data_IF_476958306881
#
_entry.id   IF_476958306881
#
_cell.length_a   1.000
_cell.length_b   1.000
_cell.length_c   1.000
_cell.angle_alpha   90.00
_cell.angle_beta   90.00
_cell.angle_gamma   90.00
#
_symmetry.space_group_name_H-M   'P 1'
#
loop_
_entity.id
_entity.type
_entity.pdbx_description
1 polymer ?
#
# COMPACT_ATOMS: atom_id res chain seq x y z
N UNK A 1 -49.20 51.58 2.77
CA UNK A 1 -48.94 50.59 2.25
C UNK A 1 -47.57 50.38 1.69
N UNK A 2 -46.43 49.79 2.25
CA UNK A 2 -45.01 49.88 2.29
C UNK A 2 -45.02 48.71 0.89
N UNK A 3 -43.84 49.26 0.26
CA UNK A 3 -43.56 48.70 -0.65
C UNK A 3 -42.47 47.73 0.05
N UNK A 4 -42.84 46.55 -0.15
CA UNK A 4 -41.06 45.41 -0.19
C UNK A 4 -40.36 45.27 -0.97
N UNK A 5 -39.07 45.45 -1.05
CA UNK A 5 -38.01 45.66 -1.21
C UNK A 5 -37.53 44.16 -1.37
N UNK A 6 -37.17 43.14 -2.68
CA UNK A 6 -36.90 42.05 -2.72
C UNK A 6 -35.19 42.22 -2.71
N UNK A 7 -34.64 41.75 -1.84
CA UNK A 7 -33.78 40.99 -1.14
C UNK A 7 -33.08 40.17 -1.80
N UNK A 8 -31.89 39.98 -2.49
CA UNK A 8 -31.16 39.63 -3.77
C UNK A 8 -30.23 39.18 -2.74
N UNK A 9 -30.18 37.83 -2.64
CA UNK A 9 -29.27 36.60 -1.52
C UNK A 9 -28.53 36.58 -2.63
N UNK A 10 -27.18 37.38 -2.79
CA UNK A 10 -25.78 37.37 -3.48
C UNK A 10 -25.30 35.99 -2.77
N UNK A 11 -25.87 34.40 -3.32
CA UNK A 11 -25.24 33.27 -2.79
C UNK A 11 -23.84 33.13 -3.80
N UNK A 12 -22.68 34.02 -2.73
CA UNK A 12 -21.69 33.70 -2.91
C UNK A 12 -21.18 31.96 -3.54
N UNK A 13 -20.62 31.66 -4.26
CA UNK A 13 -20.78 30.52 -5.01
C UNK A 13 -19.41 30.23 -4.50
N UNK A 14 -19.37 29.23 -3.19
CA UNK A 14 -17.79 28.98 -2.40
C UNK A 14 -17.43 27.47 -3.08
N UNK A 15 -15.99 28.07 -3.67
CA UNK A 15 -15.28 27.33 -4.35
C UNK A 15 -15.25 25.99 -3.44
N UNK A 16 -16.07 24.87 -3.67
CA UNK A 16 -15.56 23.86 -2.72
C UNK A 16 -14.16 23.27 -3.14
N UNK A 17 -13.57 23.18 -1.84
CA UNK A 17 -11.81 22.84 -1.83
C UNK A 17 -12.08 21.08 -2.45
N UNK A 18 -11.09 21.07 -3.92
CA UNK A 18 -11.05 19.78 -3.93
C UNK A 18 -9.84 18.64 -3.51
N UNK A 19 -10.24 17.56 -2.85
CA UNK A 19 -9.40 16.78 -2.05
C UNK A 19 -9.31 15.79 -2.76
N UNK A 20 -8.24 14.75 -2.43
CA UNK A 20 -7.48 14.02 -3.20
C UNK A 20 -8.43 12.79 -3.56
N UNK A 21 -9.43 12.24 -3.24
CA UNK A 21 -10.32 11.70 -3.61
C UNK A 21 -11.34 12.32 -4.43
N UNK A 22 -11.19 13.34 -5.05
CA UNK A 22 -12.28 14.23 -5.68
C UNK A 22 -11.64 13.86 -7.22
N UNK A 23 -10.26 13.47 -6.96
CA UNK A 23 -9.57 12.99 -8.47
C UNK A 23 -10.60 11.62 -8.88
N UNK A 24 -10.09 11.29 -10.51
CA UNK A 24 -10.38 9.87 -10.45
C UNK A 24 -9.40 9.03 -10.14
N UNK A 25 -9.78 7.48 -10.25
CA UNK A 25 -9.35 6.81 -9.72
C UNK A 25 -7.95 6.54 -10.77
N UNK A 26 -8.15 6.38 -11.88
CA UNK A 26 -7.24 6.53 -13.32
C UNK A 26 -5.49 7.89 -12.14
N UNK A 27 -6.42 8.73 -11.71
CA UNK A 27 -5.34 10.04 -11.38
C UNK A 27 -4.64 9.59 -10.21
N UNK A 28 -5.32 8.75 -8.94
CA UNK A 28 -4.90 8.53 -8.11
C UNK A 28 -4.04 6.98 -7.95
N UNK A 29 -4.51 6.13 -8.64
CA UNK A 29 -3.35 5.32 -9.63
C UNK A 29 -2.11 5.56 -9.97
N UNK A 30 -1.92 6.45 -10.54
CA UNK A 30 -0.50 7.18 -11.57
C UNK A 30 0.25 7.45 -10.01
N UNK A 31 -0.38 8.47 -9.19
CA UNK A 31 0.15 8.78 -8.46
C UNK A 31 0.67 7.55 -6.96
N UNK A 32 -0.22 7.09 -6.82
CA UNK A 32 0.30 6.10 -6.04
C UNK A 32 1.40 5.12 -6.78
N UNK A 33 0.94 4.73 -8.00
CA UNK A 33 2.91 4.18 -9.42
C UNK A 33 3.50 4.85 -8.68
N UNK A 34 3.76 6.17 -8.62
CA UNK A 34 4.85 7.05 -8.76
C UNK A 34 5.17 6.95 -7.15
N UNK A 35 4.52 6.86 -6.42
CA UNK A 35 4.62 7.36 -4.89
C UNK A 35 5.54 5.93 -4.09
N UNK A 36 5.15 5.22 -5.13
CA UNK A 36 5.03 3.36 -4.29
C UNK A 36 6.06 2.24 -4.39
N UNK A 37 6.20 2.62 -6.32
CA UNK A 37 6.59 1.85 -7.10
C UNK A 37 8.38 2.22 -6.92
N UNK A 38 9.00 1.46 -6.70
CA UNK A 38 10.77 1.66 -6.74
C UNK A 38 11.18 0.68 -8.25
N UNK A 39 11.89 1.64 -8.76
CA UNK A 39 12.35 0.94 -10.08
C UNK A 39 13.64 -0.39 -9.38
N UNK A 40 14.33 -0.68 -8.28
CA UNK A 40 15.54 -1.20 -7.56
C UNK A 40 14.50 -2.19 -6.03
N UNK A 41 14.95 -3.41 -6.18
CA UNK A 41 14.56 -4.16 -5.48
C UNK A 41 14.03 -3.99 -4.31
N UNK A 42 13.36 -4.04 -3.36
CA UNK A 42 12.85 -3.91 -1.94
C UNK A 42 13.86 -4.95 -1.09
N UNK A 43 14.60 -4.52 -0.22
CA UNK A 43 15.37 -5.61 0.20
C UNK A 43 14.71 -5.47 1.66
N UNK A 44 13.92 -6.70 1.92
CA UNK A 44 13.35 -7.22 3.46
C UNK A 44 14.04 -7.72 4.48
N UNK A 45 14.39 -6.55 5.21
CA UNK A 45 15.17 -7.14 6.59
C UNK A 45 14.20 -7.15 8.17
N UNK A 46 13.80 -8.31 8.03
CA UNK A 46 12.65 -8.69 9.51
C UNK A 46 13.26 -9.54 10.51
N UNK A 47 13.33 -8.64 11.80
CA UNK A 47 13.93 -9.63 12.58
C UNK A 47 12.52 -10.35 13.09
N UNK A 48 12.06 -11.58 13.74
CA UNK A 48 11.60 -12.40 14.92
C UNK A 48 11.07 -11.26 15.97
N UNK A 49 9.86 -10.98 16.18
CA UNK A 49 9.69 -9.78 16.98
C UNK A 49 9.52 -8.51 16.72
N UNK A 50 10.45 -7.83 15.54
CA UNK A 50 10.53 -6.61 15.26
C UNK A 50 9.79 -5.97 13.78
N UNK A 51 9.01 -5.24 14.50
CA UNK A 51 8.47 -4.66 13.41
C UNK A 51 9.25 -4.22 12.39
N UNK A 52 9.16 -4.53 10.55
CA UNK A 52 9.82 -3.52 9.87
C UNK A 52 10.07 -2.50 9.85
N UNK A 53 11.20 -1.72 9.70
CA UNK A 53 11.88 -0.76 9.97
C UNK A 53 11.22 -0.02 7.88
N UNK A 54 10.58 0.61 8.58
CA UNK A 54 9.15 1.60 7.79
C UNK A 54 9.88 1.30 6.40
N UNK A 55 9.10 0.83 5.68
CA UNK A 55 8.88 0.83 3.98
C UNK A 55 9.12 2.47 3.72
N UNK A 56 10.45 3.01 3.39
CA UNK A 56 10.46 4.40 3.90
C UNK A 56 9.89 5.58 3.01
N UNK A 57 8.88 5.70 2.38
CA UNK A 57 8.11 5.78 1.47
C UNK A 57 6.18 5.93 1.78
N UNK A 58 6.37 4.86 1.47
CA UNK A 58 5.23 4.21 1.20
C UNK A 58 3.91 3.72 2.34
N UNK A 59 4.53 3.82 3.62
CA UNK A 59 4.09 3.47 4.76
C UNK A 59 3.33 4.50 5.38
N UNK A 60 3.57 5.62 4.81
CA UNK A 60 2.75 6.74 5.25
C UNK A 60 0.95 7.43 4.41
N UNK A 61 1.57 6.90 3.04
CA UNK A 61 -0.04 7.36 2.51
C UNK A 61 -0.96 6.50 2.83
N UNK A 62 -0.81 4.80 2.90
CA UNK A 62 -1.21 3.87 3.81
C UNK A 62 -1.97 4.73 4.89
N UNK A 63 -1.44 5.02 5.75
CA UNK A 63 -2.26 5.15 6.92
C UNK A 63 -3.37 6.62 7.02
N UNK A 64 -4.03 6.75 6.05
CA UNK A 64 -4.58 8.19 5.65
C UNK A 64 -6.02 7.86 5.67
N UNK A 65 -6.61 6.97 5.00
CA UNK A 65 -8.41 6.74 5.33
C UNK A 65 -8.21 5.25 4.67
N UNK A 66 -9.25 4.59 4.59
CA UNK A 66 -9.33 2.75 4.73
C UNK A 66 -9.35 2.90 2.80
N UNK A 67 -10.11 3.63 2.16
CA UNK A 67 -9.66 3.73 0.28
C UNK A 67 -8.63 4.04 0.02
N UNK A 68 -7.84 4.79 0.41
CA UNK A 68 -6.25 4.95 0.03
C UNK A 68 -5.64 3.49 0.43
N UNK A 69 -5.63 3.45 1.56
CA UNK A 69 -5.24 2.25 1.47
C UNK A 69 -5.42 0.92 1.18
N UNK A 70 -6.77 0.64 0.80
CA UNK A 70 -7.21 -0.86 0.35
C UNK A 70 -6.55 -0.53 -1.77
N UNK A 71 -6.23 0.91 -2.27
CA UNK A 71 -5.73 1.27 -3.63
C UNK A 71 -4.41 1.27 -3.38
N UNK A 72 -3.73 1.46 -2.47
CA UNK A 72 -2.47 1.75 -2.46
C UNK A 72 -1.71 0.56 -1.98
N UNK A 73 -2.25 -0.66 -1.10
CA UNK A 73 -1.40 -1.98 -1.00
C UNK A 73 -1.32 -2.58 -2.21
N UNK A 74 -2.51 -2.91 -3.37
CA UNK A 74 -2.21 -3.34 -4.58
C UNK A 74 -1.23 -3.02 -5.29
N UNK A 75 -0.88 -1.57 -5.40
CA UNK A 75 0.30 -0.87 -6.32
C UNK A 75 1.47 -1.44 -5.60
N UNK A 76 1.51 -0.94 -3.81
CA UNK A 76 2.71 -1.40 -3.30
C UNK A 76 3.49 -2.61 -3.35
N UNK A 77 2.19 -3.83 -2.88
CA UNK A 77 3.09 -5.24 -3.37
C UNK A 77 2.85 -5.71 -4.81
N UNK A 78 2.30 -5.37 -5.47
CA UNK A 78 2.10 -5.75 -6.74
C UNK A 78 2.98 -5.53 -7.56
N UNK A 79 3.49 -3.89 -7.13
CA UNK A 79 4.24 -3.01 -8.56
C UNK A 79 6.25 -3.18 -8.55
N UNK A 80 6.02 -3.68 -6.55
CA UNK A 80 7.63 -4.05 -6.41
C UNK A 80 7.95 -5.15 -6.37
N UNK A 81 9.57 -5.87 -6.36
CA UNK A 81 10.33 -6.74 -6.33
C UNK A 81 10.29 -6.44 -4.81
N UNK A 82 10.35 -7.78 -4.18
CA UNK A 82 10.98 -7.79 -2.42
C UNK A 82 12.04 -8.71 -3.08
N UNK A 83 13.17 -8.50 -1.97
CA UNK A 83 14.60 -9.30 -2.16
C UNK A 83 14.93 -9.28 -0.27
N UNK A 84 14.51 -10.77 -0.64
CA UNK A 84 15.32 -10.95 1.16
C UNK A 84 16.73 -11.64 1.27
N UNK A 85 17.16 -11.10 2.01
CA UNK A 85 19.05 -11.58 1.58
C UNK A 85 18.77 -13.15 2.51
N UNK A 86 17.78 -13.12 3.33
CA UNK A 86 17.88 -14.46 4.24
C UNK A 86 16.45 -15.22 4.44
N UNK A 87 16.16 -16.46 4.28
CA UNK A 87 14.95 -17.17 4.23
C UNK A 87 14.55 -16.59 5.75
N UNK A 88 15.11 -16.75 6.61
CA UNK A 88 14.37 -16.12 8.36
C UNK A 88 13.82 -15.04 7.93
N UNK A 89 14.15 -14.35 7.18
CA UNK A 89 13.29 -13.12 7.35
C UNK A 89 11.64 -12.90 6.61
N UNK A 90 11.91 -14.51 5.80
CA UNK A 90 10.22 -14.50 4.95
C UNK A 90 9.45 -14.53 5.90
N UNK A 91 9.24 -15.45 6.63
CA UNK A 91 7.52 -16.08 8.02
C UNK A 91 7.60 -14.68 8.54
N UNK A 92 8.64 -13.89 9.09
CA UNK A 92 7.97 -12.72 9.73
C UNK A 92 7.45 -11.34 9.57
N UNK A 93 8.22 -11.68 7.71
CA UNK A 93 7.18 -10.71 6.78
C UNK A 93 6.08 -11.08 6.40
N UNK A 94 5.59 -12.31 6.00
CA UNK A 94 4.33 -12.71 5.55
C UNK A 94 3.33 -12.03 6.68
N UNK A 95 4.19 -12.88 7.63
CA UNK A 95 2.98 -12.67 9.44
C UNK A 95 2.54 -11.40 9.47
N UNK A 96 3.98 -10.18 9.29
CA UNK A 96 3.54 -8.99 9.00
C UNK A 96 2.51 -8.27 8.28
N UNK A 97 2.76 -8.71 7.05
CA UNK A 97 1.78 -7.71 5.95
C UNK A 97 0.52 -8.31 6.09
N UNK A 98 0.47 -9.83 6.17
CA UNK A 98 -1.21 -10.65 6.51
C UNK A 98 -1.72 -10.78 5.59
N UNK A 99 -2.92 -10.25 4.82
CA UNK A 99 -3.70 -10.57 3.80
C UNK A 99 -3.15 -9.65 2.50
N UNK A 100 -2.42 -8.48 2.81
CA UNK A 100 -1.41 -7.84 1.62
C UNK A 100 -0.68 -8.69 0.88
N UNK A 101 -0.44 -9.99 1.64
CA UNK A 101 0.82 -11.02 0.73
C UNK A 101 -0.17 -11.59 -0.69
N UNK A 102 -1.31 -11.47 -0.87
CA UNK A 102 -1.95 -11.55 -2.15
C UNK A 102 -1.74 -10.98 -2.95
N UNK A 103 -1.12 -9.38 -3.14
CA UNK A 103 -0.79 -8.38 -3.95
C UNK A 103 0.58 -8.72 -4.56
N UNK A 104 1.48 -9.81 -3.94
CA UNK A 104 3.11 -9.79 -3.89
C UNK A 104 2.66 -10.49 -5.58
N UNK A 105 3.15 -10.41 -6.31
CA UNK A 105 4.15 -10.71 -7.70
C UNK A 105 5.48 -11.05 -7.83
N UNK A 106 6.56 -10.22 -7.12
CA UNK A 106 7.72 -10.75 -7.51
C UNK A 106 8.37 -10.78 -6.47
N UNK A 107 9.08 -12.40 -5.73
CA UNK A 107 10.03 -12.05 -4.35
C UNK A 107 10.94 -12.57 -5.46
N UNK A 108 12.10 -12.26 -4.20
CA UNK A 108 13.69 -13.08 -4.49
C UNK A 108 14.10 -13.05 -3.39
N UNK A 109 14.31 -14.26 -2.79
CA UNK A 109 15.09 -15.16 -1.55
C UNK A 109 16.52 -15.13 -2.06
N UNK A 110 17.34 -14.88 -1.25
CA UNK A 110 18.76 -15.07 -1.88
C UNK A 110 19.05 -16.28 -0.07
N UNK A 111 20.32 -17.11 -0.07
CA UNK A 111 20.76 -17.50 0.92
C UNK A 111 19.86 -18.22 2.18
N UNK A 112 19.17 -18.88 1.20
CA UNK A 112 17.96 -20.39 1.51
C UNK A 112 18.14 -21.37 2.16
N UNK A 113 17.93 -22.22 2.64
CA UNK A 113 17.68 -23.50 2.71
C UNK A 113 16.48 -24.14 2.05
N UNK A 114 15.95 -24.96 1.05
CA UNK A 114 15.46 -25.40 0.15
C UNK A 114 13.70 -25.43 1.51
N UNK A 115 13.89 -25.87 2.50
CA UNK A 115 12.64 -25.74 3.04
C UNK A 115 11.60 -24.18 3.36
N UNK A 116 13.00 -22.79 3.36
CA UNK A 116 11.95 -21.60 3.25
C UNK A 116 11.64 -21.64 2.26
N UNK A 117 11.67 -21.92 1.02
CA UNK A 117 11.56 -21.47 -0.35
C UNK A 117 10.01 -21.95 -0.25
N UNK A 118 9.99 -23.67 0.36
CA UNK A 118 8.37 -24.00 -0.16
C UNK A 118 7.23 -23.32 1.38
N UNK A 119 8.14 -22.97 2.19
CA UNK A 119 7.22 -21.98 3.54
C UNK A 119 6.74 -20.65 2.29
N UNK A 120 7.61 -20.14 1.33
CA UNK A 120 7.47 -19.06 0.52
C UNK A 120 6.31 -19.09 -0.13
N UNK A 121 6.27 -20.34 -1.02
CA UNK A 121 5.53 -20.71 -1.87
C UNK A 121 4.08 -21.51 -1.41
N UNK A 122 4.08 -21.88 -0.70
CA UNK A 122 2.97 -22.54 0.35
C UNK A 122 2.22 -21.26 1.09
N UNK A 123 2.87 -20.13 1.28
CA UNK A 123 2.21 -18.42 1.46
C UNK A 123 1.17 -18.00 0.75
N UNK A 124 2.32 -18.05 -0.71
CA UNK A 124 1.75 -17.13 -1.65
C UNK A 124 0.62 -18.35 -2.50
N UNK A 125 0.68 -19.60 -1.94
CA UNK A 125 -0.43 -20.31 -2.53
C UNK A 125 -1.66 -20.40 -2.33
N UNK A 126 -1.61 -19.68 -0.62
CA UNK A 126 -2.81 -19.36 0.13
C UNK A 126 -2.57 -20.58 1.31
N UNK A 127 -1.99 -21.30 1.62
CA UNK A 127 -1.96 -22.34 2.59
C UNK A 127 -1.71 -21.46 3.87
N UNK A 128 -2.46 -21.25 4.83
CA UNK A 128 -2.16 -20.55 5.97
C UNK A 128 -2.40 -21.71 7.04
N UNK A 129 -1.56 -23.14 6.92
CA UNK A 129 -1.86 -24.26 7.85
C UNK A 129 -0.40 -25.77 7.81
N UNK A 130 0.28 -24.27 8.09
CA UNK A 130 1.53 -25.66 8.95
C UNK A 130 2.28 -25.36 10.24
#
# INVERSE_FOLDING_TARGET
>A
MTSSTASSTHVSAMKMKKTFLDLPAEIRNSIYILALTLPHHIKVLVSPGIKPWRFGQGGQLRRTCRQVHAEARAVLYGGNRFEFSYGIHVKPFFDWIGDSCRHMRQIRVDNYYLPEIELALAMLAGGNDL
#
